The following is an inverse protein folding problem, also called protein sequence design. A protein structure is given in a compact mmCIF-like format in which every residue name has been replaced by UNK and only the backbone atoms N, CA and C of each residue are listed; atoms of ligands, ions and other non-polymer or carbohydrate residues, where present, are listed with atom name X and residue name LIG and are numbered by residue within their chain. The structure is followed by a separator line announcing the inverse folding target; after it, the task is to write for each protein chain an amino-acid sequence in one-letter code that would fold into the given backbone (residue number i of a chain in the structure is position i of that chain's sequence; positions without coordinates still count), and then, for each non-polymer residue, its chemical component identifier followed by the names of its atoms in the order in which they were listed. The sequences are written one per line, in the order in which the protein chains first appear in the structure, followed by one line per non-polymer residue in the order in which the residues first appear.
data_IF_425574536890
#
_entry.id   IF_425574536890
#
_cell.length_a   1.000
_cell.length_b   1.000
_cell.length_c   1.000
_cell.angle_alpha   90.00
_cell.angle_beta   90.00
_cell.angle_gamma   90.00
#
_symmetry.space_group_name_H-M   'P 1'
#
loop_
_entity.id
_entity.type
_entity.pdbx_description
1 polymer ?
#
# COMPACT_ATOMS: atom_id res chain seq x y z
N UNK A 1 -11.07 10.20 2.77
CA UNK A 1 -12.37 10.43 3.99
C UNK A 1 -11.24 11.07 5.10
N UNK A 2 -10.64 10.68 6.07
CA UNK A 2 -9.99 10.80 7.47
C UNK A 2 -9.13 12.31 6.51
N UNK A 3 -8.87 12.47 5.62
CA UNK A 3 -7.58 13.53 5.26
C UNK A 3 -8.59 14.32 4.57
N UNK A 4 -9.82 14.79 4.49
CA UNK A 4 -11.02 15.74 3.90
C UNK A 4 -10.26 15.78 2.52
N UNK A 5 -9.97 15.22 1.80
CA UNK A 5 -9.94 15.40 0.31
C UNK A 5 -10.93 15.20 -0.26
N UNK A 6 -11.31 16.36 -1.75
CA UNK A 6 -12.67 15.94 -2.54
C UNK A 6 -12.44 14.67 -3.32
N UNK A 7 -13.24 13.64 -3.35
CA UNK A 7 -13.25 12.79 -4.00
C UNK A 7 -12.14 13.18 -5.94
N UNK A 8 -12.69 13.92 -6.39
CA UNK A 8 -12.00 14.16 -7.80
C UNK A 8 -10.38 14.43 -7.18
N UNK A 9 -10.06 15.50 -6.34
CA UNK A 9 -9.17 15.67 -5.77
C UNK A 9 -8.19 14.44 -5.50
N UNK A 10 -9.01 13.39 -4.69
CA UNK A 10 -8.52 12.25 -4.61
C UNK A 10 -7.96 11.54 -5.65
N UNK A 11 -8.98 11.38 -6.44
CA UNK A 11 -8.40 10.71 -7.87
C UNK A 11 -7.24 11.39 -8.82
N UNK A 12 -7.21 12.81 -8.34
CA UNK A 12 -5.99 13.54 -9.69
C UNK A 12 -4.55 13.11 -8.68
N UNK A 13 -4.98 12.95 -7.00
CA UNK A 13 -3.59 13.10 -6.97
C UNK A 13 -3.12 11.69 -6.76
N UNK A 14 -3.37 10.76 -7.82
CA UNK A 14 -3.09 9.16 -8.45
C UNK A 14 -2.58 9.58 -9.33
N UNK A 15 -2.45 11.00 -10.27
CA UNK A 15 -1.57 10.70 -11.64
C UNK A 15 -0.19 10.94 -11.68
N UNK A 16 0.16 11.78 -10.78
CA UNK A 16 1.76 11.04 -10.70
C UNK A 16 2.04 10.17 -11.06
N UNK A 17 1.74 8.86 -9.72
CA UNK A 17 1.85 7.80 -10.63
C UNK A 17 1.99 6.94 -11.29
N UNK A 18 0.44 7.39 -12.00
CA UNK A 18 0.20 6.52 -13.28
C UNK A 18 0.97 7.08 -14.24
N UNK A 19 1.35 7.99 -14.55
CA UNK A 19 2.18 9.01 -15.50
C UNK A 19 3.16 8.54 -15.53
N UNK A 20 3.87 7.91 -14.37
CA UNK A 20 5.22 7.38 -14.08
C UNK A 20 5.63 6.53 -14.67
N UNK A 21 4.46 5.52 -14.59
CA UNK A 21 4.19 3.88 -14.93
C UNK A 21 3.95 4.12 -16.45
N UNK A 22 3.46 4.60 -17.17
CA UNK A 22 3.16 4.84 -18.51
C UNK A 22 4.57 5.52 -19.13
N UNK A 23 4.83 6.05 -18.90
CA UNK A 23 6.49 7.14 -19.55
C UNK A 23 7.78 5.88 -18.83
N UNK A 24 7.48 5.16 -18.35
CA UNK A 24 8.29 4.14 -17.82
C UNK A 24 8.78 2.85 -18.14
N UNK A 25 7.46 2.55 -18.79
CA UNK A 25 6.91 1.47 -19.31
C UNK A 25 8.23 0.57 -20.42
N UNK A 26 8.03 1.40 -21.04
CA UNK A 26 9.07 1.37 -22.62
C UNK A 26 10.73 1.25 -22.20
N UNK A 27 11.06 1.79 -21.39
CA UNK A 27 12.18 2.64 -20.45
C UNK A 27 12.83 1.02 -19.72
N UNK A 28 11.48 0.37 -19.23
CA UNK A 28 11.80 -0.94 -18.39
C UNK A 28 11.96 -2.15 -19.39
N UNK A 29 11.22 -2.05 -20.89
CA UNK A 29 11.66 -3.16 -22.09
C UNK A 29 13.01 -3.34 -22.22
N UNK A 30 13.61 -2.24 -22.56
CA UNK A 30 14.76 -1.85 -23.14
C UNK A 30 15.80 -2.07 -22.05
N UNK A 31 16.05 -1.79 -20.62
CA UNK A 31 16.54 -2.47 -19.60
C UNK A 31 16.78 -3.83 -19.43
N UNK A 32 15.54 -4.46 -20.06
CA UNK A 32 15.65 -6.46 -19.46
C UNK A 32 16.55 -6.76 -20.79
N UNK A 33 16.15 -5.84 -21.64
CA UNK A 33 17.12 -6.50 -23.25
C UNK A 33 18.53 -6.37 -22.68
N UNK A 34 18.78 -5.49 -22.06
CA UNK A 34 20.55 -5.18 -21.71
C UNK A 34 20.87 -5.40 -20.98
N UNK A 35 20.38 -5.22 -19.61
CA UNK A 35 20.89 -5.90 -18.40
C UNK A 35 20.42 -7.52 -17.79
N UNK A 36 19.05 -7.65 -18.75
CA UNK A 36 18.06 -8.76 -17.95
C UNK A 36 17.07 -8.61 -16.76
N UNK A 37 16.40 -9.65 -16.79
CA UNK A 37 15.03 -8.99 -16.02
C UNK A 37 15.59 -9.10 -14.45
N UNK A 38 16.53 -9.38 -13.81
CA UNK A 38 17.13 -9.39 -12.41
C UNK A 38 17.29 -7.88 -11.70
N UNK A 39 18.01 -6.69 -12.44
CA UNK A 39 18.72 -5.41 -12.35
C UNK A 39 17.30 -4.43 -12.13
N UNK A 40 16.29 -4.65 -13.27
CA UNK A 40 14.94 -3.55 -13.39
C UNK A 40 13.98 -4.55 -11.85
N UNK A 41 13.70 -5.92 -11.60
CA UNK A 41 13.13 -6.25 -10.64
C UNK A 41 13.50 -5.59 -9.41
N UNK A 42 14.86 -5.70 -9.30
CA UNK A 42 15.53 -5.39 -7.80
C UNK A 42 15.60 -3.89 -7.05
N UNK A 43 15.86 -3.16 -8.64
CA UNK A 43 15.59 -1.67 -8.28
C UNK A 43 14.38 -1.22 -8.14
N UNK A 44 13.20 -1.94 -9.13
CA UNK A 44 11.64 -1.61 -8.66
C UNK A 44 11.47 -2.18 -7.38
N UNK A 45 11.44 -3.33 -7.17
CA UNK A 45 11.37 -3.63 -5.38
C UNK A 45 11.55 -3.03 -4.59
N UNK A 46 13.17 -2.31 -4.70
CA UNK A 46 13.60 -1.65 -3.72
C UNK A 46 13.33 -0.32 -3.75
N UNK A 47 12.72 0.30 -5.01
CA UNK A 47 12.03 1.39 -4.84
C UNK A 47 10.61 1.77 -4.15
N UNK A 48 9.66 0.29 -4.34
CA UNK A 48 8.47 0.08 -4.05
C UNK A 48 8.63 -0.30 -2.08
N UNK A 49 9.74 -0.61 -1.36
CA UNK A 49 9.88 -0.92 -0.31
C UNK A 49 9.93 0.66 0.60
N UNK A 50 10.79 1.46 -0.47
CA UNK A 50 11.14 2.64 0.22
C UNK A 50 10.01 3.65 0.03
N UNK A 51 9.20 3.76 -1.25
CA UNK A 51 7.84 4.27 -1.18
C UNK A 51 6.53 3.76 0.14
N UNK A 52 6.90 2.57 0.13
CA UNK A 52 5.99 2.08 1.05
C UNK A 52 6.32 2.92 2.97
N UNK A 53 7.97 2.88 2.83
CA UNK A 53 8.43 3.01 3.76
C UNK A 53 8.25 5.19 4.07
N UNK A 54 8.31 5.78 2.94
CA UNK A 54 8.04 7.08 3.05
C UNK A 54 6.47 7.44 3.33
N UNK A 55 5.61 6.10 2.88
CA UNK A 55 4.36 6.64 2.94
C UNK A 55 3.54 5.69 4.44
N UNK A 56 4.37 5.24 5.47
CA UNK A 56 4.00 5.16 6.88
C UNK A 56 4.83 6.18 7.13
N UNK A 57 5.31 7.27 6.87
CA UNK A 57 5.59 8.55 8.07
C UNK A 57 4.33 9.15 7.18
N UNK A 58 3.35 8.82 6.55
CA UNK A 58 2.69 10.14 6.62
C UNK A 58 1.86 10.30 7.75
N UNK A 59 1.21 11.18 8.12
CA UNK A 59 0.35 11.50 9.75
C UNK A 59 -0.98 12.03 8.77
N UNK A 60 -1.41 12.85 10.17
CA UNK A 60 -2.86 13.72 9.72
C UNK A 60 -2.55 14.48 8.94
N UNK A 61 -2.80 15.15 7.78
CA UNK A 61 -2.61 16.53 7.14
C UNK A 61 -3.74 17.30 7.13
N UNK A 62 -3.34 18.54 7.23
CA UNK A 62 -4.43 19.58 7.23
C UNK A 62 -4.95 20.20 6.36
N UNK A 63 -5.03 19.06 5.22
CA UNK A 63 -5.70 19.42 3.68
C UNK A 63 -4.53 19.47 2.52
N UNK A 64 -5.04 19.50 1.18
CA UNK A 64 -4.51 19.12 -0.07
C UNK A 64 -3.16 19.99 -0.30
N UNK A 65 -3.00 20.94 0.42
CA UNK A 65 -1.38 21.52 0.46
C UNK A 65 -0.57 20.99 0.96
N UNK A 66 -0.35 20.19 1.92
CA UNK A 66 0.40 19.09 2.51
C UNK A 66 0.78 17.81 1.67
N UNK A 67 -0.17 17.33 0.63
CA UNK A 67 -0.21 16.59 -0.61
C UNK A 67 1.38 16.21 -0.89
N UNK A 68 1.89 17.63 -1.51
CA UNK A 68 3.25 17.69 -1.93
C UNK A 68 4.86 17.08 -1.19
N UNK A 69 3.82 17.29 -0.16
CA UNK A 69 5.97 16.80 1.39
C UNK A 69 4.87 15.20 1.93
N UNK A 70 3.69 14.93 2.08
CA UNK A 70 3.56 13.94 2.83
C UNK A 70 3.76 12.99 1.65
N UNK A 71 1.97 13.08 0.50
CA UNK A 71 2.07 11.32 -0.42
C UNK A 71 2.68 11.75 -1.97
N UNK A 72 3.33 13.19 -2.04
CA UNK A 72 4.17 12.83 -3.40
C UNK A 72 5.07 12.02 -3.52
N UNK A 73 6.37 12.28 -2.35
CA UNK A 73 7.34 11.51 -2.79
C UNK A 73 7.20 9.97 -2.80
N UNK A 74 6.32 9.91 -1.96
CA UNK A 74 5.76 8.08 -1.88
C UNK A 74 5.44 7.76 -3.03
N UNK A 75 4.08 7.97 -3.93
CA UNK A 75 3.34 7.97 -5.03
C UNK A 75 4.45 7.95 -6.07
N UNK A 76 5.66 8.69 -5.74
CA UNK A 76 6.59 9.10 -6.62
C UNK A 76 7.31 7.78 -6.95
N UNK A 77 7.56 7.09 -5.78
CA UNK A 77 8.52 5.81 -5.80
C UNK A 77 8.17 4.78 -5.88
N UNK A 78 6.54 4.30 -5.58
CA UNK A 78 5.32 3.72 -6.23
C UNK A 78 5.59 3.39 -7.16
N UNK A 79 4.93 5.03 -7.94
CA UNK A 79 5.13 4.68 -9.87
C UNK A 79 6.76 4.42 -10.64
N UNK A 80 7.20 5.16 -9.62
CA UNK A 80 8.78 4.14 -10.39
C UNK A 80 9.17 3.06 -10.69
N UNK A 81 8.52 2.57 -8.94
CA UNK A 81 8.95 1.09 -9.03
C UNK A 81 8.07 0.34 -9.98
N UNK A 82 6.73 0.68 -10.71
CA UNK A 82 5.81 -0.44 -11.25
C UNK A 82 6.06 -0.03 -12.87
N UNK A 83 7.12 1.51 -12.77
CA UNK A 83 6.96 1.52 -14.01
C UNK A 83 8.45 0.83 -14.68
N UNK A 84 8.98 0.80 -13.75
CA UNK A 84 10.63 0.05 -14.05
C UNK A 84 10.08 -1.86 -13.64
N UNK A 85 9.01 -2.20 -12.83
CA UNK A 85 9.15 -3.71 -12.73
C UNK A 85 8.05 -4.37 -13.36
N UNK A 86 6.85 -3.73 -14.09
CA UNK A 86 5.76 -4.33 -14.61
C UNK A 86 6.16 -5.44 -15.70
N UNK A 87 7.24 -4.95 -16.55
CA UNK A 87 7.39 -5.37 -17.84
C UNK A 87 7.98 -6.71 -17.64
N UNK A 88 9.12 -6.22 -17.09
CA UNK A 88 10.05 -7.33 -16.35
C UNK A 88 9.72 -8.70 -15.53
N UNK A 89 8.60 -7.97 -14.98
CA UNK A 89 7.94 -9.07 -14.32
C UNK A 89 7.10 -10.32 -15.58
N UNK A 90 6.37 -9.95 -16.46
CA UNK A 90 5.75 -10.50 -17.30
C UNK A 90 6.63 -11.12 -18.06
N UNK A 91 7.83 -10.38 -18.71
CA UNK A 91 8.60 -11.15 -19.87
C UNK A 91 9.40 -12.16 -18.89
N UNK A 92 9.35 -12.31 -17.60
CA UNK A 92 10.20 -13.12 -16.75
C UNK A 92 9.54 -14.66 -17.20
N UNK A 93 8.42 -14.44 -16.46
CA UNK A 93 7.34 -14.97 -16.68
C UNK A 93 7.01 -16.16 -18.34
N UNK A 94 6.72 -15.05 -18.66
CA UNK A 94 6.89 -15.71 -19.92
C UNK A 94 7.98 -16.48 -20.62
N UNK A 95 9.21 -15.84 -20.38
CA UNK A 95 10.52 -16.64 -20.74
C UNK A 95 11.23 -17.77 -19.88
N UNK A 96 9.76 -18.20 -18.81
CA UNK A 96 10.18 -19.59 -17.97
C UNK A 96 9.53 -20.23 -18.78
N UNK A 97 8.46 -20.71 -19.67
CA UNK A 97 7.52 -21.37 -20.42
C UNK A 97 8.28 -22.02 -21.71
N UNK A 98 8.11 -23.05 -21.91
CA UNK A 98 8.47 -23.38 -23.53
C UNK A 98 7.24 -22.56 -24.29
N UNK A 99 7.78 -22.34 -25.62
CA UNK A 99 6.58 -21.63 -26.34
C UNK A 99 5.39 -21.98 -26.58
N UNK A 100 5.30 -23.33 -26.90
CA UNK A 100 4.08 -24.56 -27.02
C UNK A 100 3.33 -24.06 -25.65
N UNK A 101 3.59 -23.86 -24.58
CA UNK A 101 3.00 -23.66 -23.50
C UNK A 101 2.79 -22.32 -23.05
N UNK A 102 2.72 -21.23 -23.88
CA UNK A 102 2.65 -20.02 -23.36
C UNK A 102 1.57 -19.54 -22.79
N UNK A 103 0.33 -20.17 -23.46
CA UNK A 103 -0.78 -20.15 -22.81
C UNK A 103 -1.16 -21.20 -21.77
N UNK A 104 -1.01 -22.27 -21.60
CA UNK A 104 -0.34 -22.01 -19.54
C UNK A 104 -0.20 -21.33 -18.80
N UNK A 105 1.22 -21.27 -19.21
CA UNK A 105 1.50 -20.32 -18.40
C UNK A 105 1.65 -18.94 -18.44
N UNK A 106 0.88 -18.13 -18.72
CA UNK A 106 -0.02 -17.04 -18.97
C UNK A 106 -1.27 -17.54 -17.88
N UNK A 107 -2.43 -18.46 -18.24
CA UNK A 107 -3.39 -18.82 -17.46
C UNK A 107 -2.89 -19.00 -15.72
N UNK A 108 -1.78 -19.38 -15.73
CA UNK A 108 -1.30 -19.58 -13.99
C UNK A 108 -0.58 -18.01 -13.56
N UNK A 109 0.40 -17.42 -14.27
CA UNK A 109 0.12 -16.34 -14.06
C UNK A 109 -0.88 -15.22 -13.48
N UNK A 110 -1.81 -15.62 -14.39
CA UNK A 110 -3.46 -14.29 -14.17
C UNK A 110 -3.72 -14.74 -12.81
N UNK A 111 -3.80 -16.40 -13.16
CA UNK A 111 -4.48 -17.07 -11.98
C UNK A 111 -3.69 -16.53 -10.43
N UNK A 112 -2.28 -16.87 -10.11
CA UNK A 112 -1.92 -16.52 -9.53
C UNK A 112 -1.50 -15.24 -9.09
N UNK A 113 -2.06 -13.93 -9.68
CA UNK A 113 -1.96 -12.53 -9.64
C UNK A 113 -3.35 -12.43 -8.60
N UNK A 114 -4.67 -13.20 -9.26
CA UNK A 114 -5.88 -12.78 -8.67
C UNK A 114 -6.05 -13.22 -7.87
N UNK A 115 -5.28 -14.86 -7.24
CA UNK A 115 -5.53 -15.05 -6.19
C UNK A 115 -4.31 -14.22 -4.97
N UNK A 116 -2.85 -13.71 -5.11
CA UNK A 116 -2.50 -12.87 -4.47
C UNK A 116 -3.11 -12.07 -4.47
N UNK A 117 -3.87 -11.40 -5.21
CA UNK A 117 -4.52 -9.71 -4.91
C UNK A 117 -5.70 -10.18 -4.03
N UNK A 118 -6.71 -10.81 -3.73
CA UNK A 118 -7.59 -10.83 -2.77
C UNK A 118 -7.09 -11.70 -1.51
N UNK A 119 -5.64 -12.80 -1.34
CA UNK A 119 -4.96 -12.70 -0.35
C UNK A 119 -4.22 -11.37 0.22
N UNK A 120 -3.92 -10.41 -0.37
CA UNK A 120 -3.51 -9.59 -0.16
C UNK A 120 -4.34 -8.74 0.47
N UNK A 121 -5.68 -8.28 0.13
CA UNK A 121 -6.40 -7.35 0.70
C UNK A 121 -7.09 -8.36 2.12
N UNK A 122 -7.46 -9.49 2.08
CA UNK A 122 -7.80 -10.18 3.01
C UNK A 122 -6.34 -9.84 4.17
N UNK A 123 -5.56 -10.26 4.42
CA UNK A 123 -4.57 -10.63 5.70
C UNK A 123 -3.95 -8.66 5.61
N UNK A 124 -4.06 -7.66 4.81
CA UNK A 124 -3.32 -6.51 4.76
C UNK A 124 -4.76 -5.68 5.69
N UNK A 125 -5.90 -5.92 5.33
CA UNK A 125 -7.56 -5.43 5.65
C UNK A 125 -7.25 -6.39 7.37
N UNK A 126 -6.83 -7.52 7.77
CA UNK A 126 -6.92 -7.86 8.82
C UNK A 126 -6.00 -6.92 10.14
N UNK A 127 -4.85 -6.57 8.89
CA UNK A 127 -3.65 -6.01 9.70
C UNK A 127 -4.22 -4.63 9.86
N UNK A 128 -4.90 -4.06 9.09
CA UNK A 128 -5.51 -2.70 9.33
C UNK A 128 -6.81 -2.63 10.42
N UNK A 129 -7.45 -3.71 10.54
CA UNK A 129 -8.45 -3.65 11.41
C UNK A 129 -8.06 -4.45 12.92
N UNK A 130 -7.21 -5.15 13.05
CA UNK A 130 -6.96 -5.15 14.26
C UNK A 130 -5.71 -4.34 14.86
N UNK A 131 -5.16 -3.67 14.40
CA UNK A 131 -4.02 -2.81 14.60
C UNK A 131 -5.02 -1.01 14.78
N UNK A 132 -6.11 -0.91 13.86
CA UNK A 132 -6.87 0.25 14.19
C UNK A 132 -7.42 0.41 15.71
N UNK A 133 -8.18 -1.44 15.91
CA UNK A 133 -9.07 -1.55 17.28
C UNK A 133 -8.46 -1.13 18.34
N UNK A 134 -7.02 -1.90 18.05
CA UNK A 134 -6.17 -1.96 19.09
C UNK A 134 -5.42 -0.57 19.60
N UNK A 135 -5.25 0.15 18.03
CA UNK A 135 -4.84 1.62 18.80
C UNK A 135 -6.03 2.69 19.21
N UNK A 136 -7.05 2.19 18.86
CA UNK A 136 -8.32 3.13 19.08
C UNK A 136 -8.95 3.00 20.89
N UNK A 137 -8.61 1.19 21.11
CA UNK A 137 -9.26 1.31 22.58
C UNK A 137 -7.71 1.13 23.77
N UNK A 138 -6.66 1.77 23.03
CA UNK A 138 -5.86 2.06 23.80
C UNK A 138 -5.96 3.49 23.75
N UNK A 139 -6.10 4.58 23.30
CA UNK A 139 -6.19 6.06 23.06
C UNK A 139 -7.41 6.78 23.91
N UNK A 140 -8.51 5.44 23.53
CA UNK A 140 -9.90 5.72 24.60
C UNK A 140 -10.47 5.75 25.53
N UNK A 141 -8.93 4.60 26.34
CA UNK A 141 -9.16 4.27 27.65
C UNK A 141 -9.13 5.48 28.79
N UNK A 142 -8.26 6.24 28.00
CA UNK A 142 -7.51 8.16 28.59
C UNK A 142 -8.98 8.47 28.75
N UNK A 143 -10.20 8.28 28.10
CA UNK A 143 -11.00 9.71 27.81
C UNK A 143 -11.90 9.37 28.71
N UNK A 144 -11.81 8.17 29.98
CA UNK A 144 -13.24 8.10 31.03
C UNK A 144 -14.52 7.72 30.43
N UNK A 145 -14.59 6.65 29.16
CA UNK A 145 -15.96 6.59 28.79
C UNK A 145 -16.32 5.63 29.12
N UNK A 146 -17.88 4.94 29.42
CA UNK A 146 -18.86 4.04 30.40
C UNK A 146 -18.13 2.98 29.58
N UNK A 147 -18.99 1.60 30.15
CA UNK A 147 -18.30 1.04 29.48
C UNK A 147 -19.47 0.31 28.36
N UNK A 148 -20.57 1.02 28.34
CA UNK A 148 -21.69 0.71 27.07
C UNK A 148 -20.95 2.00 25.98
N UNK A 149 -20.26 2.96 25.98
CA UNK A 149 -19.74 3.56 25.23
C UNK A 149 -18.62 2.68 24.36
N UNK A 150 -18.03 2.41 25.31
CA UNK A 150 -16.83 1.82 24.82
C UNK A 150 -17.31 0.74 24.01
N UNK A 151 -18.19 -0.29 24.25
CA UNK A 151 -18.82 -1.23 24.04
C UNK A 151 -19.29 -0.97 22.45
N UNK A 152 -20.02 -0.26 22.26
CA UNK A 152 -20.59 0.81 21.09
C UNK A 152 -19.04 0.48 20.24
N UNK A 153 -18.18 1.67 20.75
CA UNK A 153 -17.14 1.80 19.93
C UNK A 153 -16.88 1.01 19.40
N UNK A 154 -16.60 -0.20 20.30
CA UNK A 154 -15.80 -1.68 19.57
C UNK A 154 -16.61 -2.01 18.19
N UNK A 155 -17.77 -1.88 18.79
CA UNK A 155 -18.46 -2.48 17.33
C UNK A 155 -18.16 -1.50 15.83
N UNK A 156 -18.02 -0.46 16.40
CA UNK A 156 -18.17 0.78 15.23
C UNK A 156 -16.43 0.72 14.84
N UNK A 157 -15.67 0.25 15.35
CA UNK A 157 -14.53 0.06 15.05
C UNK A 157 -14.05 -1.05 13.64
N UNK A 158 -15.26 -1.87 13.45
CA UNK A 158 -15.47 -2.46 12.05
C UNK A 158 -15.12 -1.46 10.84
N UNK A 159 -15.95 -0.59 11.16
CA UNK A 159 -15.84 0.51 10.10
C UNK A 159 -14.77 1.32 9.73
N UNK A 160 -13.51 0.71 10.70
CA UNK A 160 -12.49 1.84 10.44
C UNK A 160 -12.89 3.59 10.37
N UNK A 161 -12.37 3.93 9.37
CA UNK A 161 -12.07 5.24 8.96
C UNK A 161 -13.89 6.00 9.03
N UNK A 162 -14.42 5.54 9.05
CA UNK A 162 -16.39 5.93 9.04
C UNK A 162 -16.98 5.26 10.49
N UNK A 163 -15.84 4.90 11.27
CA UNK A 163 -16.54 4.40 12.72
C UNK A 163 -17.03 6.03 13.05
N UNK A 164 -17.46 5.55 14.21
CA UNK A 164 -18.74 7.25 14.64
C UNK A 164 -18.72 7.30 16.41
N UNK A 165 -18.71 8.39 16.96
CA UNK A 165 -18.40 8.68 18.25
C UNK A 165 -20.15 7.98 18.86
N UNK A 166 -20.27 6.87 19.66
CA UNK A 166 -21.50 6.84 20.16
C UNK A 166 -22.61 8.03 20.44
N UNK A 167 -23.78 7.73 20.16
CA UNK A 167 -25.07 8.75 20.13
C UNK A 167 -25.01 9.35 22.00
N UNK A 168 -25.50 10.42 21.23
CA UNK A 168 -25.87 11.10 23.03
C UNK A 168 -24.70 11.37 23.75
N UNK A 169 -23.72 11.60 23.13
CA UNK A 169 -22.05 12.34 23.79
C UNK A 169 -22.36 13.43 23.95
N UNK A 170 -21.71 14.41 24.48
CA UNK A 170 -21.59 15.60 24.70
C UNK A 170 -20.61 16.23 23.39
N UNK A 171 -21.07 17.74 22.66
CA UNK A 171 -20.40 17.46 21.70
C UNK A 171 -19.16 17.76 21.89
N UNK A 172 -18.11 18.29 22.86
CA UNK A 172 -16.82 18.16 23.00
C UNK A 172 -16.28 16.47 23.17
N UNK A 173 -16.58 15.56 23.99
CA UNK A 173 -16.39 14.36 24.22
C UNK A 173 -16.34 13.68 23.03
N UNK A 174 -17.49 13.92 22.20
CA UNK A 174 -17.84 13.38 20.69
C UNK A 174 -17.06 13.83 20.03
N UNK A 175 -16.44 15.02 20.05
CA UNK A 175 -15.45 15.89 19.15
C UNK A 175 -13.66 15.64 19.28
N UNK A 176 -13.50 14.93 20.67
CA UNK A 176 -12.34 14.22 21.11
C UNK A 176 -12.25 12.94 20.97
N UNK A 177 -13.44 11.94 20.74
CA UNK A 177 -13.20 10.53 19.91
C UNK A 177 -13.02 10.70 19.00
N UNK A 178 -13.58 11.81 18.15
CA UNK A 178 -13.60 11.60 16.57
C UNK A 178 -11.86 12.15 16.49
N UNK A 179 -11.38 12.67 17.30
CA UNK A 179 -9.67 13.15 16.74
C UNK A 179 -9.01 11.71 16.77
N UNK A 180 -9.44 10.44 18.05
CA UNK A 180 -8.58 9.27 18.43
C UNK A 180 -9.13 8.29 17.07
N UNK A 181 -10.34 8.62 16.61
CA UNK A 181 -10.26 7.40 15.38
C UNK A 181 -9.84 7.78 14.66
N UNK A 182 -9.55 9.26 14.07
CA UNK A 182 -8.34 9.72 12.76
C UNK A 182 -6.70 9.18 13.34
N UNK A 183 -6.39 9.67 14.47
CA UNK A 183 -5.45 8.77 14.93
C UNK A 183 -5.03 7.27 14.87
N UNK A 184 -5.80 6.83 15.29
CA UNK A 184 -5.92 4.95 15.39
C UNK A 184 -6.14 4.61 13.54
N UNK A 185 -6.60 5.21 13.23
CA UNK A 185 -6.89 5.15 11.69
C UNK A 185 -5.15 5.30 10.75
N UNK A 186 -4.61 6.42 10.82
CA UNK A 186 -3.51 6.77 11.21
C UNK A 186 -2.17 5.40 10.83
N UNK A 187 -2.45 5.41 12.43
CA UNK A 187 -1.70 4.35 13.12
C UNK A 187 -2.02 3.13 11.98
N UNK A 188 -3.08 2.60 12.11
CA UNK A 188 -3.65 1.18 11.35
C UNK A 188 -3.10 1.70 9.54
N UNK A 189 -2.86 2.43 9.20
CA UNK A 189 -2.41 2.67 7.58
C UNK A 189 -0.67 2.55 7.80
N UNK A 190 -0.56 3.49 8.78
CA UNK A 190 1.20 3.19 9.09
C UNK A 190 1.60 1.50 9.05
N UNK A 191 0.89 0.84 10.07
CA UNK A 191 1.11 -0.33 10.18
C UNK A 191 1.14 -1.24 8.70
N UNK A 192 0.30 -1.21 8.81
CA UNK A 192 -0.33 -2.27 6.65
C UNK A 192 0.95 -1.10 6.14
N UNK A 193 1.15 -0.13 6.10
CA UNK A 193 2.59 0.04 4.48
C UNK A 193 4.40 -0.24 5.14
N UNK A 194 4.07 -0.28 6.65
CA UNK A 194 5.05 -1.38 7.15
C UNK A 194 5.42 -2.72 6.90
N UNK A 195 4.36 -3.26 6.95
CA UNK A 195 4.00 -4.90 6.17
C UNK A 195 4.25 -5.17 4.76
N UNK A 196 3.08 -4.07 3.93
CA UNK A 196 3.67 -4.03 2.48
C UNK A 196 5.36 -3.81 2.22
N UNK A 197 6.21 -3.14 2.82
CA UNK A 197 7.48 -2.59 2.80
C UNK A 197 7.95 -3.92 3.23
N UNK A 198 7.86 -4.73 3.98
CA UNK A 198 8.59 -5.49 4.67
C UNK A 198 8.07 -6.98 3.51
N UNK A 199 7.04 -7.21 3.10
CA UNK A 199 6.72 -8.57 2.15
C UNK A 199 7.59 -7.43 0.84
N UNK A 200 7.28 -6.40 0.20
CA UNK A 200 8.33 -6.04 -1.05
C UNK A 200 9.72 -5.85 -0.98
N UNK A 201 10.45 -5.89 0.19
CA UNK A 201 11.58 -6.11 0.76
C UNK A 201 12.10 -7.44 0.45
N UNK A 202 11.05 -8.28 1.21
CA UNK A 202 11.74 -9.51 1.53
C UNK A 202 11.82 -10.17 0.15
N UNK A 203 10.39 -10.38 -0.76
CA UNK A 203 10.72 -10.35 -2.10
C UNK A 203 11.56 -9.91 -2.85
N UNK A 204 12.02 -8.94 -2.30
CA UNK A 204 13.09 -8.35 -3.65
C UNK A 204 14.73 -9.06 -3.42
N UNK A 205 14.90 -9.21 -2.13
CA UNK A 205 15.67 -10.16 -1.78
C UNK A 205 15.96 -11.65 -2.38
N UNK A 206 14.75 -12.18 -2.42
CA UNK A 206 14.70 -13.65 -2.74
C UNK A 206 14.91 -13.43 -4.77
N UNK A 207 14.18 -12.34 -5.21
CA UNK A 207 14.37 -11.77 -6.36
C UNK A 207 16.23 -12.24 -7.09
N UNK A 208 16.91 -11.08 -5.96
CA UNK A 208 18.17 -10.73 -6.08
C UNK A 208 18.81 -12.28 -5.76
N UNK A 209 18.72 -12.86 -5.11
CA UNK A 209 18.77 -14.34 -4.61
C UNK A 209 18.55 -15.50 -5.89
N UNK A 210 17.74 -15.43 -6.37
CA UNK A 210 17.03 -16.65 -7.43
C UNK A 210 17.41 -16.21 -8.73
N UNK A 211 16.84 -15.23 -9.31
CA UNK A 211 17.13 -15.02 -10.56
C UNK A 211 18.69 -14.38 -10.90
N UNK A 212 19.28 -15.55 -11.64
CA UNK A 212 20.83 -15.37 -12.38
C UNK A 212 20.93 -14.09 -13.23
N UNK A 213 22.01 -13.59 -13.01
CA UNK A 213 22.50 -12.07 -13.57
C UNK A 213 23.25 -13.08 -14.84
N UNK A 214 22.41 -12.27 -16.09
CA UNK A 214 22.92 -12.45 -17.72
C UNK A 214 24.08 -11.67 -17.73
N UNK A 215 25.07 -12.91 -17.65
CA UNK A 215 26.34 -12.06 -18.51
C UNK A 215 26.15 -11.81 -19.88
N UNK A 216 26.79 -10.67 -20.02
CA UNK A 216 26.84 -10.18 -20.94
C UNK A 216 27.52 -10.88 -22.17
N UNK A 217 28.03 -11.70 -22.79
CA UNK A 217 29.04 -12.16 -23.09
C UNK A 217 29.07 -11.28 -24.78
#
# INVERSE_FOLDING_TARGET
QVQQYDPAFAGLAQLPLMLLVVLLSPMAGRLVDRYGPRLPLVIGGTLASLGFLVLAQTGLTAGPREYWSSFLPALTLLGLAMGISAAPLSTTVMNSVQHEQTGVGSGINSTLSRLSAVLGVAVLGLVALLSFEHSLMSQVSELHLSSEETAILANESIKLAEAQPPPGMPVEAAAAVKLEIKRAYITAFRNVSYVCAGTVGFSTLITAALIPRRTVS
#
